data_IF_004363832335
#
_entry.id   IF_004363832335
#
_cell.length_a   1.000
_cell.length_b   1.000
_cell.length_c   1.000
_cell.angle_alpha   90.00
_cell.angle_beta   90.00
_cell.angle_gamma   90.00
#
_symmetry.space_group_name_H-M   'P 1'
#
loop_
_entity.id
_entity.type
_entity.pdbx_description
1 polymer ?
#
# COMPACT_ATOMS: atom_id res chain seq x y z
N UNK A 1 1.48 -9.31 5.24
CA UNK A 1 0.90 -7.97 5.30
C UNK A 1 0.47 -6.81 4.54
N UNK A 2 2.34 -6.81 3.72
CA UNK A 2 2.39 -5.78 3.12
C UNK A 2 1.31 -6.46 2.16
N UNK A 3 1.34 -8.28 1.16
CA UNK A 3 0.46 -8.19 0.65
C UNK A 3 -0.85 -8.04 0.55
N UNK A 4 -1.54 -8.36 1.66
CA UNK A 4 -2.98 -8.05 1.35
C UNK A 4 -3.64 -6.84 1.64
N UNK A 5 -2.43 -5.47 2.25
CA UNK A 5 -2.86 -3.85 1.67
C UNK A 5 -2.72 -3.58 0.56
N UNK A 6 -2.00 -4.22 0.07
CA UNK A 6 -1.72 -3.77 -1.44
C UNK A 6 -2.92 -4.60 -2.31
N UNK A 7 -3.50 -5.73 -2.12
CA UNK A 7 -4.48 -6.05 -2.56
C UNK A 7 -5.82 -5.28 -2.24
N UNK A 8 -5.85 -4.46 -0.90
CA UNK A 8 -7.33 -4.07 -0.13
C UNK A 8 -6.95 -2.77 -1.21
N UNK A 9 -5.79 -2.18 -0.78
CA UNK A 9 -5.56 -0.37 -1.67
C UNK A 9 -5.78 -0.06 -3.11
N UNK A 10 -5.81 -1.68 -3.94
CA UNK A 10 -5.76 -1.41 -5.45
C UNK A 10 -7.56 -1.81 -5.71
N UNK A 11 -8.42 -2.38 -4.56
CA UNK A 11 -9.68 -2.47 -4.78
C UNK A 11 -10.35 -1.22 -4.07
N UNK A 12 -9.97 -0.64 -3.26
CA UNK A 12 -10.54 0.22 -2.57
C UNK A 12 -10.11 1.62 -3.78
N UNK A 13 -8.90 1.60 -4.18
CA UNK A 13 -8.69 3.08 -5.63
C UNK A 13 -9.66 2.60 -6.59
N UNK A 14 -9.72 1.46 -6.99
CA UNK A 14 -11.15 1.77 -8.54
C UNK A 14 -12.62 1.66 -7.69
N UNK A 15 -12.75 0.88 -6.37
CA UNK A 15 -14.42 1.79 -5.91
C UNK A 15 -13.72 3.46 -5.81
N UNK A 16 -13.04 4.21 -5.71
CA UNK A 16 -12.77 5.24 -5.46
C UNK A 16 -13.27 5.90 -6.76
N UNK A 17 -12.94 5.52 -7.87
CA UNK A 17 -12.82 6.07 -9.10
C UNK A 17 -14.22 6.51 -9.54
N UNK A 18 -15.58 5.16 -9.07
CA UNK A 18 -16.64 5.20 -9.12
C UNK A 18 -17.45 6.12 -8.11
N UNK A 19 -17.08 6.06 -7.18
CA UNK A 19 -17.31 6.77 -6.24
C UNK A 19 -16.57 8.14 -4.90
N UNK A 20 -16.30 8.60 -6.34
CA UNK A 20 -15.51 10.13 -5.66
C UNK A 20 -15.90 11.01 -4.53
N UNK A 21 -16.90 10.91 -4.45
CA UNK A 21 -17.79 11.43 -2.92
C UNK A 21 -17.49 10.54 -1.85
N UNK A 22 -17.17 9.22 -2.12
CA UNK A 22 -16.94 8.23 -0.65
C UNK A 22 -15.55 9.25 0.15
N UNK A 23 -15.40 10.45 1.08
CA UNK A 23 -14.57 10.88 2.09
C UNK A 23 -14.16 9.72 3.31
N UNK A 24 -14.89 8.73 3.29
CA UNK A 24 -14.93 7.75 4.92
C UNK A 24 -14.12 6.83 4.26
N UNK A 25 -14.46 6.20 2.57
CA UNK A 25 -12.96 4.93 2.49
C UNK A 25 -12.49 5.86 2.03
N UNK A 26 -12.10 6.98 1.51
CA UNK A 26 -10.50 7.63 1.15
C UNK A 26 -9.50 8.00 2.16
N UNK A 27 -10.07 8.17 2.95
CA UNK A 27 -9.93 8.20 4.52
C UNK A 27 -9.39 6.66 5.39
N UNK A 28 -9.86 5.98 4.75
CA UNK A 28 -9.40 4.12 5.29
C UNK A 28 -8.54 3.95 4.23
N UNK A 29 -8.61 4.60 3.27
CA UNK A 29 -7.34 4.04 2.08
C UNK A 29 -6.16 4.51 2.44
N UNK A 30 -5.91 5.94 2.74
CA UNK A 30 -4.72 6.69 3.24
C UNK A 30 -4.32 5.98 4.73
N UNK A 31 -5.17 5.72 5.08
CA UNK A 31 -4.71 5.25 6.77
C UNK A 31 -4.02 3.58 6.49
N UNK A 32 -4.21 2.93 5.36
CA UNK A 32 -3.99 1.51 4.72
C UNK A 32 -2.21 2.17 4.10
N UNK A 33 -2.47 3.04 3.36
CA UNK A 33 -1.15 3.46 2.56
C UNK A 33 -0.26 3.69 3.60
N UNK A 34 -0.96 4.89 4.74
CA UNK A 34 0.45 5.04 6.05
C UNK A 34 0.84 3.72 6.53
N UNK A 35 0.00 2.98 6.84
CA UNK A 35 0.38 1.88 7.90
C UNK A 35 1.23 0.60 6.45
N UNK A 36 1.41 0.54 5.36
CA UNK A 36 1.97 0.17 4.40
C UNK A 36 3.41 0.49 4.38
N UNK A 37 3.46 2.10 4.09
CA UNK A 37 4.56 2.43 4.09
C UNK A 37 5.51 2.47 5.14
N UNK A 38 5.08 1.84 6.23
CA UNK A 38 5.49 1.98 7.61
C UNK A 38 6.53 0.79 7.90
N UNK A 39 5.70 -0.09 7.41
CA UNK A 39 6.37 -1.84 7.10
C UNK A 39 7.26 -1.82 6.20
N UNK A 40 7.05 -1.47 5.18
CA UNK A 40 8.11 -1.30 4.05
C UNK A 40 9.26 -0.81 4.35
N UNK A 41 9.32 0.44 5.03
CA UNK A 41 10.25 1.22 5.31
C UNK A 41 11.39 0.74 6.52
N UNK A 42 10.82 -0.07 7.45
CA UNK A 42 11.04 -0.43 8.69
C UNK A 42 11.87 -2.41 7.64
N UNK A 43 10.91 -2.64 6.63
CA UNK A 43 11.64 -3.81 5.76
C UNK A 43 12.98 -3.41 5.00
N UNK A 44 13.23 -2.12 4.91
CA UNK A 44 14.07 -1.96 4.04
C UNK A 44 15.56 -1.65 5.27
N UNK A 45 14.93 -0.58 6.30
CA UNK A 45 16.07 -0.91 6.68
C UNK A 45 16.55 -1.93 8.22
N UNK A 46 15.84 -2.95 7.87
CA UNK A 46 16.37 -4.66 8.48
C UNK A 46 17.27 -5.04 7.35
N UNK A 47 16.12 -5.60 5.94
CA UNK A 47 16.83 -6.25 5.01
C UNK A 47 16.65 -5.92 3.53
N UNK A 48 17.94 -4.78 2.97
CA UNK A 48 17.63 -4.62 1.71
C UNK A 48 17.41 -5.45 0.74
N UNK A 49 17.80 -6.59 1.09
CA UNK A 49 17.43 -7.58 -0.05
C UNK A 49 15.98 -7.86 -0.44
N UNK A 50 15.69 -8.43 0.51
CA UNK A 50 13.98 -8.58 1.01
C UNK A 50 13.15 -7.88 0.29
N UNK A 51 13.92 -6.42 0.91
CA UNK A 51 12.69 -5.14 0.24
C UNK A 51 12.65 -5.40 -1.45
N UNK A 52 14.13 -4.82 -1.43
CA UNK A 52 14.07 -4.91 -3.06
C UNK A 52 13.16 -5.97 -4.02
N UNK A 53 13.54 -7.49 -3.28
CA UNK A 53 12.51 -8.07 -3.88
C UNK A 53 10.65 -8.46 -3.74
N UNK A 54 9.98 -7.73 -3.00
CA UNK A 54 9.51 -7.73 -2.16
C UNK A 54 8.41 -6.27 -3.19
N UNK A 55 8.75 -5.42 -3.54
CA UNK A 55 8.53 -4.53 -4.03
C UNK A 55 8.22 -4.92 -5.44
N UNK A 56 9.17 -5.41 -6.11
CA UNK A 56 9.25 -5.92 -7.29
C UNK A 56 8.22 -6.87 -7.71
N UNK A 57 8.17 -7.57 -6.87
CA UNK A 57 6.96 -8.58 -7.02
C UNK A 57 5.05 -7.95 -6.64
N UNK A 58 5.61 -6.94 -5.49
CA UNK A 58 4.38 -6.36 -5.66
C UNK A 58 3.88 -4.95 -6.92
N UNK A 59 4.74 -4.54 -8.19
CA UNK A 59 5.11 -3.49 -8.25
C UNK A 59 4.54 -2.10 -7.71
N UNK A 60 5.15 -2.15 -6.41
CA UNK A 60 5.06 -0.57 -5.75
C UNK A 60 6.12 0.10 -6.21
N UNK A 61 5.96 1.05 -6.30
CA UNK A 61 7.21 2.95 -6.61
C UNK A 61 7.70 3.15 -5.27
N UNK A 62 9.23 2.78 -5.44
CA UNK A 62 9.77 3.40 -4.93
C UNK A 62 9.63 5.10 -4.54
N UNK A 63 9.23 5.54 -3.53
CA UNK A 63 9.05 6.63 -3.45
C UNK A 63 9.93 7.28 -1.94
#
# INVERSE_FOLDING_TARGET
>A
QVFSFTNKIRRLASHLELHKKDFSSERGLRRLLGKRRRLLAYLAKKNRVRYKKLIGQLNIREQ
#
